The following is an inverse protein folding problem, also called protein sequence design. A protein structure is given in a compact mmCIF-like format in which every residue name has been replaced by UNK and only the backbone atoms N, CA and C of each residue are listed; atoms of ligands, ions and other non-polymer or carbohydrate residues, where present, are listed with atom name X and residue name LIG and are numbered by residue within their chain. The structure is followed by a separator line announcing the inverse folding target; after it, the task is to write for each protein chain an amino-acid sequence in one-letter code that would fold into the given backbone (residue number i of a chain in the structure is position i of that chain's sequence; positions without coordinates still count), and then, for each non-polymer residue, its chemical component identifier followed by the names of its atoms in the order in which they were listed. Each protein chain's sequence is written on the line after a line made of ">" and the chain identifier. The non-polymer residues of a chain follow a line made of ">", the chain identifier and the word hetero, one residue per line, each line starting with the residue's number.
data_IF_788914465678
#
_entry.id   IF_788914465678
#
_cell.length_a   1.000
_cell.length_b   1.000
_cell.length_c   1.000
_cell.angle_alpha   90.00
_cell.angle_beta   90.00
_cell.angle_gamma   90.00
#
_symmetry.space_group_name_H-M   'P 1'
#
loop_
_entity.id
_entity.type
_entity.pdbx_description
1 polymer ?
#
# COMPACT_ATOMS: atom_id res chain seq x y z
N UNK A 1 6.20 32.52 27.48
CA UNK A 1 6.80 33.28 26.65
C UNK A 1 7.05 31.87 25.56
N UNK A 2 6.39 31.13 24.41
CA UNK A 2 6.30 30.47 23.36
C UNK A 2 7.71 31.18 22.58
N UNK A 3 8.90 30.54 22.32
CA UNK A 3 10.11 31.20 21.44
C UNK A 3 10.01 30.93 19.84
N UNK A 4 9.63 32.33 19.32
CA UNK A 4 9.77 32.24 18.05
C UNK A 4 10.48 31.28 16.84
N UNK A 5 11.92 31.28 17.32
CA UNK A 5 12.76 30.41 16.58
C UNK A 5 11.66 28.99 16.60
N UNK A 6 11.42 28.53 17.63
CA UNK A 6 10.44 26.92 16.99
C UNK A 6 9.41 27.14 16.24
N UNK A 7 8.58 28.09 16.11
CA UNK A 7 7.71 28.41 14.94
C UNK A 7 7.82 28.35 13.75
N UNK A 8 9.66 28.99 13.45
CA UNK A 8 9.62 29.01 12.10
C UNK A 8 10.22 27.73 11.68
N UNK A 9 11.00 26.69 12.63
CA UNK A 9 11.58 25.71 12.31
C UNK A 9 10.37 24.54 11.87
N UNK A 10 9.55 24.64 12.33
CA UNK A 10 8.35 23.84 11.57
C UNK A 10 7.55 24.03 10.57
N UNK A 11 7.65 25.47 10.64
CA UNK A 11 7.14 25.45 8.90
C UNK A 11 8.28 25.34 7.80
N UNK A 12 9.58 25.52 8.30
CA UNK A 12 10.76 24.56 7.25
C UNK A 12 10.09 23.67 7.16
N UNK A 13 10.46 22.42 8.17
CA UNK A 13 10.05 21.20 7.97
C UNK A 13 8.51 20.65 7.44
N UNK A 14 7.49 21.65 7.87
CA UNK A 14 6.23 21.47 6.86
C UNK A 14 6.42 21.93 5.41
N UNK A 15 7.60 22.85 5.00
CA UNK A 15 7.50 23.30 3.41
C UNK A 15 8.52 21.72 2.72
N UNK A 16 9.33 21.53 3.26
CA UNK A 16 9.85 20.41 3.13
C UNK A 16 9.38 19.38 2.47
N UNK A 17 8.58 18.85 4.00
CA UNK A 17 7.69 17.38 3.45
C UNK A 17 6.47 17.62 2.30
N UNK A 18 6.06 19.08 2.33
CA UNK A 18 5.00 19.66 1.64
C UNK A 18 5.51 19.67 -0.20
N UNK A 19 6.75 19.90 0.01
CA UNK A 19 7.50 19.84 -1.51
C UNK A 19 7.82 18.44 -1.98
N UNK A 20 8.27 17.41 -0.96
CA UNK A 20 8.37 15.90 -1.44
C UNK A 20 6.97 15.68 -1.69
N UNK A 21 6.05 15.57 -0.82
CA UNK A 21 4.80 14.86 -1.37
C UNK A 21 4.37 15.72 -2.99
N UNK A 22 4.29 16.84 -2.45
CA UNK A 22 4.06 17.53 -4.21
C UNK A 22 5.23 16.52 -5.47
N UNK A 23 6.32 16.64 -5.41
CA UNK A 23 6.57 15.99 -6.02
C UNK A 23 6.42 14.62 -6.41
N UNK A 24 6.59 14.18 -5.07
CA UNK A 24 5.63 12.37 -5.26
C UNK A 24 4.50 12.59 -6.23
N UNK A 25 3.44 13.13 -5.78
CA UNK A 25 2.67 13.41 -6.41
C UNK A 25 2.25 13.97 -8.01
N UNK A 26 3.64 14.17 -8.34
CA UNK A 26 3.22 14.97 -9.53
C UNK A 26 2.77 15.99 -9.99
N UNK A 27 2.43 17.02 -8.60
CA UNK A 27 2.28 18.42 -9.24
C UNK A 27 3.86 19.35 -8.76
N UNK A 28 3.56 20.13 -9.76
CA UNK A 28 4.49 20.94 -10.00
C UNK A 28 4.79 21.84 -8.37
N UNK A 29 5.85 21.42 -7.91
CA UNK A 29 7.14 22.12 -6.85
C UNK A 29 7.59 22.60 -7.24
N UNK A 30 7.70 24.43 -6.30
CA UNK A 30 8.67 24.71 -7.23
C UNK A 30 10.27 24.59 -7.32
N UNK A 31 10.67 23.51 -7.06
CA UNK A 31 12.07 22.79 -7.28
C UNK A 31 12.21 22.03 -8.10
N UNK A 32 12.64 21.58 -8.91
CA UNK A 32 13.01 20.41 -10.12
C UNK A 32 14.41 19.97 -9.99
N UNK A 33 14.64 18.86 -9.14
CA UNK A 33 15.55 18.36 -9.15
C UNK A 33 15.36 16.58 -9.34
N UNK A 34 15.50 16.10 -10.87
CA UNK A 34 15.60 14.74 -11.16
C UNK A 34 16.30 13.33 -10.19
N UNK A 35 15.61 12.54 -9.91
CA UNK A 35 16.73 11.42 -9.70
C UNK A 35 16.97 10.15 -10.90
N UNK A 36 17.90 9.98 -11.11
CA UNK A 36 18.28 9.29 -12.29
C UNK A 36 18.70 7.89 -11.58
N UNK A 37 17.95 6.96 -11.67
CA UNK A 37 17.84 5.74 -11.17
C UNK A 37 19.23 4.74 -11.91
N UNK A 38 19.80 4.26 -10.84
CA UNK A 38 20.91 3.40 -12.26
C UNK A 38 20.43 1.77 -12.06
N UNK A 39 20.03 1.13 -13.38
CA UNK A 39 19.69 0.15 -13.80
C UNK A 39 21.14 -1.22 -13.68
N UNK A 40 20.93 -1.95 -12.36
CA UNK A 40 21.13 -2.91 -12.31
C UNK A 40 20.95 -4.37 -12.94
N UNK A 41 21.70 -5.25 -13.10
CA UNK A 41 21.89 -6.50 -14.06
C UNK A 41 20.84 -7.55 -13.43
N UNK A 42 19.81 -7.91 -14.10
CA UNK A 42 18.48 -8.77 -13.53
C UNK A 42 19.01 -10.10 -13.69
N UNK A 43 18.95 -10.39 -12.88
CA UNK A 43 18.90 -11.98 -12.17
C UNK A 43 17.50 -13.21 -12.98
N UNK A 44 17.91 -14.81 -13.14
CA UNK A 44 17.12 -15.28 -13.87
C UNK A 44 15.55 -15.28 -12.94
N UNK A 45 15.54 -15.41 -11.47
CA UNK A 45 14.39 -15.56 -10.99
C UNK A 45 13.51 -14.52 -11.11
N UNK A 46 14.50 -13.29 -11.60
CA UNK A 46 13.24 -11.74 -11.27
C UNK A 46 12.60 -12.06 -13.00
N UNK A 47 13.00 -12.62 -13.66
CA UNK A 47 11.98 -13.37 -15.28
C UNK A 47 11.25 -13.91 -14.72
N UNK A 48 11.21 -15.46 -14.55
CA UNK A 48 9.74 -16.19 -13.80
C UNK A 48 8.68 -15.03 -12.70
N UNK A 49 9.60 -13.94 -11.77
CA UNK A 49 9.02 -13.61 -11.02
C UNK A 49 7.94 -12.21 -11.95
N UNK A 50 8.79 -11.68 -12.98
CA UNK A 50 7.97 -10.78 -13.74
C UNK A 50 6.83 -11.47 -14.28
N UNK A 51 7.11 -12.28 -14.87
CA UNK A 51 6.01 -13.50 -15.63
C UNK A 51 5.11 -13.35 -14.73
N UNK A 52 5.16 -14.33 -13.50
CA UNK A 52 4.44 -14.47 -12.75
C UNK A 52 3.02 -12.97 -12.03
N UNK A 53 4.40 -12.25 -11.83
CA UNK A 53 3.67 -10.59 -12.01
C UNK A 53 2.78 -10.09 -13.06
N UNK A 54 2.75 -10.48 -14.06
CA UNK A 54 2.17 -10.27 -15.47
C UNK A 54 0.44 -10.90 -15.65
N UNK A 55 0.59 -12.20 -14.80
CA UNK A 55 -0.21 -13.11 -15.12
C UNK A 55 -0.94 -12.24 -13.56
N UNK A 56 -0.56 -12.41 -12.51
CA UNK A 56 -1.26 -11.81 -11.55
C UNK A 56 -2.01 -10.71 -11.81
N UNK A 57 -1.39 -9.52 -12.07
CA UNK A 57 -1.81 -8.45 -12.83
C UNK A 57 -3.21 -8.79 -14.07
N UNK A 58 -2.74 -9.38 -14.61
CA UNK A 58 -4.25 -9.70 -15.50
C UNK A 58 -5.29 -10.10 -14.83
N UNK A 59 -5.12 -11.36 -14.47
CA UNK A 59 -6.27 -11.63 -12.87
C UNK A 59 -7.17 -10.99 -12.28
N UNK A 60 -6.33 -10.17 -11.50
CA UNK A 60 -6.67 -8.53 -10.88
C UNK A 60 -7.37 -7.48 -11.58
N UNK A 61 -6.90 -7.23 -13.11
CA UNK A 61 -7.77 -6.49 -13.85
C UNK A 61 -8.99 -7.18 -14.23
N UNK A 62 -8.92 -8.33 -14.73
CA UNK A 62 -10.21 -9.20 -15.19
C UNK A 62 -11.17 -9.44 -13.37
N UNK A 63 -11.08 -9.30 -12.30
CA UNK A 63 -11.27 -9.40 -11.27
C UNK A 63 -12.68 -8.34 -11.44
N UNK A 64 -13.86 -9.02 -10.96
CA UNK A 64 -15.51 -8.29 -10.75
C UNK A 64 -15.14 -8.03 -9.47
N UNK A 65 -14.99 -6.57 -9.37
CA UNK A 65 -15.00 -6.39 -7.19
C UNK A 65 -15.72 -6.30 -6.63
N UNK A 66 -17.03 -6.15 -7.05
CA UNK A 66 -18.67 -6.46 -6.07
C UNK A 66 -18.68 -7.99 -6.53
N UNK A 67 -18.81 -8.82 -7.25
CA UNK A 67 -18.61 -10.01 -6.97
C UNK A 67 -17.50 -10.64 -5.71
N UNK A 68 -16.58 -10.22 -6.28
CA UNK A 68 -15.23 -10.66 -5.16
C UNK A 68 -15.65 -10.25 -3.55
N UNK A 69 -16.11 -9.00 -3.15
CA UNK A 69 -16.50 -8.26 -1.70
C UNK A 69 -17.58 -9.01 -1.73
N UNK A 70 -18.87 -9.37 -2.10
CA UNK A 70 -19.86 -10.47 -1.79
C UNK A 70 -19.50 -11.76 -1.42
N UNK A 71 -18.54 -12.08 -2.08
CA UNK A 71 -17.50 -13.47 -1.91
C UNK A 71 -17.08 -13.55 -0.09
N UNK A 72 -15.81 -12.36 -0.37
CA UNK A 72 -15.55 -12.36 0.75
C UNK A 72 -16.25 -12.04 2.38
N UNK A 73 -17.30 -10.84 2.01
CA UNK A 73 -18.21 -10.67 3.17
C UNK A 73 -19.37 -10.80 3.13
N UNK A 74 -19.96 -11.34 2.73
CA UNK A 74 -21.34 -12.16 2.05
C UNK A 74 -22.22 -11.33 1.59
N UNK A 75 -23.08 -12.09 1.01
CA UNK A 75 -24.38 -11.63 -0.34
C UNK A 75 -24.94 -9.92 -0.32
N UNK A 76 -25.25 -9.53 0.75
CA UNK A 76 -25.48 -8.35 1.16
C UNK A 76 -24.49 -7.32 1.34
N UNK A 77 -23.47 -7.51 0.90
CA UNK A 77 -22.10 -6.98 1.00
C UNK A 77 -22.32 -5.93 -0.14
N UNK A 78 -22.31 -4.36 0.02
CA UNK A 78 -22.13 -3.31 -0.69
C UNK A 78 -20.85 -2.65 -0.46
N UNK A 79 -20.60 -1.73 -1.46
CA UNK A 79 -19.04 -0.90 -1.05
C UNK A 79 -19.77 0.21 -0.72
N UNK A 80 -18.45 1.06 0.21
CA UNK A 80 -18.83 2.31 1.16
C UNK A 80 -18.45 3.20 0.19
N UNK A 81 -19.12 4.55 0.21
CA UNK A 81 -18.24 5.54 -0.41
C UNK A 81 -17.50 5.28 -1.89
N UNK A 82 -15.86 5.86 -1.69
CA UNK A 82 -15.10 5.88 -2.99
C UNK A 82 -14.54 4.65 -2.79
N UNK A 83 -14.84 3.27 -2.30
CA UNK A 83 -14.03 2.39 -1.87
C UNK A 83 -13.98 1.56 -3.45
N UNK A 84 -15.09 1.13 -3.78
CA UNK A 84 -15.70 0.57 -5.61
C UNK A 84 -14.65 1.30 -6.52
N UNK A 85 -14.40 2.95 -6.64
CA UNK A 85 -13.52 3.41 -7.27
C UNK A 85 -11.91 3.04 -7.28
N UNK A 86 -11.81 3.72 -5.97
CA UNK A 86 -10.46 3.00 -5.45
C UNK A 86 -10.09 1.81 -5.73
N UNK A 87 -11.00 0.50 -5.56
CA UNK A 87 -10.22 -0.77 -5.50
C UNK A 87 -10.41 -1.08 -7.47
N UNK A 88 -11.11 -0.36 -8.34
CA UNK A 88 -11.18 -0.31 -9.58
C UNK A 88 -9.77 -0.20 -10.54
N UNK A 89 -9.41 1.71 -9.20
CA UNK A 89 -8.09 2.18 -9.73
C UNK A 89 -6.77 1.39 -9.24
N UNK A 90 -7.39 0.65 -8.18
CA UNK A 90 -6.29 -0.17 -7.93
C UNK A 90 -5.84 -1.17 -8.84
N UNK A 91 -7.00 -1.95 -9.01
CA UNK A 91 -6.99 -3.56 -9.79
C UNK A 91 -6.74 -2.98 -11.43
N UNK A 92 -7.15 -1.75 -12.01
CA UNK A 92 -6.27 -1.39 -13.28
C UNK A 92 -4.91 -0.92 -13.25
N UNK A 93 -3.95 -1.36 -12.18
CA UNK A 93 -3.11 -0.49 -12.20
C UNK A 93 -2.29 1.15 -12.13
N UNK A 94 -3.20 1.68 -11.96
CA UNK A 94 -3.25 3.15 -12.10
C UNK A 94 -2.72 3.53 -10.89
N UNK A 95 -1.36 4.09 -10.64
CA UNK A 95 -0.32 4.45 -9.88
C UNK A 95 -0.04 6.38 -10.47
N UNK A 96 -0.27 6.98 -8.52
CA UNK A 96 -0.35 6.71 -7.33
C UNK A 96 -1.99 6.55 -7.58
N UNK A 97 -2.32 5.93 -6.83
CA UNK A 97 -3.96 6.71 -5.88
C UNK A 97 -3.86 6.73 -4.88
N UNK A 98 -4.67 8.21 -4.24
CA UNK A 98 -5.05 9.03 -3.02
C UNK A 98 -6.21 8.88 -2.54
N UNK A 99 -6.81 8.12 -1.81
CA UNK A 99 -8.55 7.91 -1.62
C UNK A 99 -8.48 8.64 -0.28
N UNK A 100 -9.04 9.40 -0.08
CA UNK A 100 -9.57 10.36 1.31
C UNK A 100 -10.98 9.39 1.81
N UNK A 101 -10.90 8.96 2.85
CA UNK A 101 -11.65 8.29 3.45
C UNK A 101 -11.96 8.41 5.07
N UNK A 102 -13.02 9.15 5.38
CA UNK A 102 -13.28 8.68 7.27
C UNK A 102 -12.35 7.86 8.09
N UNK A 103 -12.28 7.83 9.32
CA UNK A 103 -12.29 6.46 10.22
C UNK A 103 -13.39 6.03 10.27
N UNK A 104 -13.34 4.38 9.99
CA UNK A 104 -14.27 3.80 10.05
C UNK A 104 -14.69 3.14 8.74
N UNK A 105 -14.78 4.11 7.63
CA UNK A 105 -14.68 3.64 6.41
C UNK A 105 -14.58 2.56 5.43
N UNK A 106 -13.57 1.68 6.39
CA UNK A 106 -13.52 0.62 5.59
C UNK A 106 -12.09 0.62 5.06
N UNK A 107 -11.14 1.48 5.72
CA UNK A 107 -9.83 1.80 4.46
C UNK A 107 -9.01 0.64 4.18
N UNK A 108 -8.95 -0.19 4.93
CA UNK A 108 -8.51 -1.54 4.64
C UNK A 108 -9.02 -2.81 3.75
N UNK A 109 -10.41 -2.69 3.51
CA UNK A 109 -10.85 -2.85 2.37
C UNK A 109 -9.88 -3.08 0.99
N UNK A 110 -9.46 -1.63 0.94
CA UNK A 110 -8.72 -1.68 -0.71
C UNK A 110 -7.83 -2.43 -0.69
N UNK A 111 -6.71 -3.10 -0.04
CA UNK A 111 -5.91 -3.80 -0.11
C UNK A 111 -6.39 -5.17 0.60
N UNK A 112 -7.00 -5.52 1.24
CA UNK A 112 -7.26 -6.66 2.04
C UNK A 112 -8.32 -7.07 0.42
N UNK A 113 -9.34 -6.89 -0.11
CA UNK A 113 -10.12 -7.31 -0.78
C UNK A 113 -9.30 -7.97 -2.08
N UNK A 114 -8.14 -7.44 -2.67
CA UNK A 114 -6.95 -7.70 -4.14
C UNK A 114 -6.08 -8.92 -3.50
N UNK A 115 -5.81 -8.40 -2.00
CA UNK A 115 -4.66 -10.03 -1.39
C UNK A 115 -5.41 -11.14 -1.46
N UNK A 116 -7.32 -10.84 -1.13
CA UNK A 116 -7.55 -11.81 -1.24
C UNK A 116 -8.49 -12.98 -2.18
N UNK A 117 -8.53 -11.84 -3.57
CA UNK A 117 -9.36 -12.56 -4.57
C UNK A 117 -8.12 -13.15 -5.47
N UNK A 118 -6.84 -12.58 -5.12
CA UNK A 118 -5.71 -13.01 -6.55
C UNK A 118 -4.24 -13.25 -5.53
N UNK A 119 -4.59 -14.60 -5.30
CA UNK A 119 -3.11 -15.24 -4.71
C UNK A 119 -1.49 -14.81 -5.92
N UNK A 120 -0.29 -15.00 -4.54
CA UNK A 120 0.37 -15.52 -5.59
C UNK A 120 1.50 -13.99 -6.13
N UNK A 121 1.17 -12.56 -4.77
CA UNK A 121 2.04 -11.43 -4.77
C UNK A 121 2.27 -10.71 -3.60
N UNK A 122 2.37 -10.47 -3.07
CA UNK A 122 2.41 -9.69 -2.18
C UNK A 122 2.49 -8.33 -1.62
N UNK A 123 1.44 -7.86 -0.78
CA UNK A 123 0.84 -6.07 -1.01
C UNK A 123 1.55 -6.07 0.57
N UNK A 124 2.70 -4.93 0.65
CA UNK A 124 2.79 -3.96 1.71
C UNK A 124 2.07 -3.27 1.92
N UNK A 125 1.71 -2.95 3.49
CA UNK A 125 1.04 -2.27 3.78
C UNK A 125 1.98 -1.67 4.71
N UNK A 126 2.58 -0.13 4.67
CA UNK A 126 3.34 0.61 5.55
C UNK A 126 2.25 1.44 6.40
N UNK A 127 2.20 0.98 7.95
CA UNK A 127 1.36 1.59 8.90
C UNK A 127 2.40 1.81 10.41
N UNK A 128 1.90 3.29 10.63
CA UNK A 128 2.87 4.16 11.63
C UNK A 128 2.64 3.30 13.21
N UNK A 129 1.45 2.78 13.21
CA UNK A 129 1.08 2.23 14.58
C UNK A 129 1.16 0.88 15.04
N UNK A 130 1.96 0.52 15.62
CA UNK A 130 2.37 -1.04 16.40
C UNK A 130 0.82 -1.47 16.69
N UNK A 131 0.29 -1.12 17.47
CA UNK A 131 -1.27 -1.41 17.66
C UNK A 131 -2.52 -1.86 16.56
N UNK A 132 -1.98 -1.28 16.01
CA UNK A 132 -2.96 -1.34 14.42
C UNK A 132 -2.55 -2.30 13.58
N UNK A 133 -1.24 -2.64 13.23
CA UNK A 133 -0.92 -4.10 12.81
C UNK A 133 -0.97 -5.37 13.35
N UNK A 134 -1.54 -5.22 14.74
CA UNK A 134 -2.38 -6.88 15.75
C UNK A 134 -3.34 -6.64 14.78
N UNK A 135 -4.35 -5.87 14.97
CA UNK A 135 -5.35 -5.43 14.46
C UNK A 135 -5.83 -6.18 13.31
N UNK A 136 -5.20 -5.21 12.21
CA UNK A 136 -4.57 -5.63 10.80
C UNK A 136 -4.52 -7.12 10.43
N UNK A 137 -3.63 -7.95 11.45
CA UNK A 137 -3.28 -8.81 10.92
C UNK A 137 -4.53 -10.15 11.52
N UNK A 138 -4.78 -9.67 12.44
CA UNK A 138 -6.53 -10.56 13.30
C UNK A 138 -7.53 -10.41 12.14
N UNK A 139 -8.29 -9.68 11.14
CA UNK A 139 -8.42 -8.98 10.07
C UNK A 139 -8.31 -10.02 9.49
N UNK A 140 -7.19 -10.13 8.31
CA UNK A 140 -6.60 -10.99 7.54
C UNK A 140 -7.05 -12.18 7.74
N UNK A 141 -6.56 -12.75 9.06
CA UNK A 141 -6.85 -14.00 9.64
C UNK A 141 -7.95 -14.49 9.38
N UNK A 142 -8.74 -13.38 9.87
CA UNK A 142 -10.61 -13.64 9.80
C UNK A 142 -10.91 -14.14 8.44
N UNK A 143 -10.48 -13.69 7.57
CA UNK A 143 -10.95 -13.38 5.75
C UNK A 143 -10.00 -14.58 4.87
N UNK A 144 -9.04 -15.60 6.11
CA UNK A 144 -8.17 -16.37 5.03
C UNK A 144 -6.95 -16.09 4.46
N UNK A 145 -6.47 -14.47 4.94
CA UNK A 145 -5.84 -13.89 4.08
C UNK A 145 -4.11 -13.92 4.83
N UNK A 146 -3.11 -15.05 4.32
CA UNK A 146 -1.93 -14.51 4.73
C UNK A 146 -1.08 -13.30 4.95
N UNK A 147 -0.58 -12.97 6.04
CA UNK A 147 -0.72 -12.12 6.82
C UNK A 147 0.14 -11.82 7.92
N UNK A 148 1.66 -11.19 7.69
CA UNK A 148 2.84 -11.09 8.35
C UNK A 148 3.05 -9.89 9.12
N UNK A 149 3.63 -9.75 10.15
CA UNK A 149 4.57 -8.41 10.35
C UNK A 149 6.02 -8.39 10.25
N UNK A 150 6.59 -7.31 9.30
CA UNK A 150 7.81 -7.64 9.18
C UNK A 150 8.87 -7.31 10.12
N UNK A 151 10.12 -7.83 10.53
CA UNK A 151 10.04 -7.98 11.86
C UNK A 151 12.25 -7.69 11.60
N UNK A 152 12.17 -7.30 10.27
CA UNK A 152 13.63 -7.32 9.91
C UNK A 152 14.51 -8.23 9.34
N UNK A 153 13.55 -9.49 8.76
CA UNK A 153 14.02 -10.44 8.25
C UNK A 153 12.36 -10.71 7.27
N UNK A 154 13.38 -11.48 5.71
CA UNK A 154 12.63 -11.99 4.52
C UNK A 154 11.24 -12.85 5.40
N UNK A 155 9.83 -12.82 5.18
CA UNK A 155 8.54 -13.00 5.72
C UNK A 155 8.80 -14.36 4.94
N UNK A 156 8.17 -15.23 5.72
CA UNK A 156 7.98 -16.42 4.80
C UNK A 156 7.24 -16.27 3.48
N UNK A 157 7.95 -17.09 2.22
CA UNK A 157 7.63 -16.76 0.88
C UNK A 157 6.24 -16.94 0.23
N UNK A 158 5.28 -16.60 1.09
CA UNK A 158 4.10 -17.04 0.48
C UNK A 158 3.42 -15.97 1.88
N UNK A 159 3.33 -14.74 2.30
CA UNK A 159 2.61 -13.22 2.61
C UNK A 159 1.48 -12.65 1.89
N UNK A 160 0.25 -12.82 1.72
CA UNK A 160 -0.35 -12.14 0.61
C UNK A 160 -0.40 -10.33 1.07
N UNK A 161 0.09 -10.77 2.88
CA UNK A 161 0.09 -9.15 3.15
C UNK A 161 0.84 -9.32 4.02
N UNK A 162 1.83 -8.06 3.93
CA UNK A 162 3.30 -7.89 5.03
C UNK A 162 3.25 -6.19 5.68
N UNK A 163 2.91 -6.31 6.80
CA UNK A 163 2.90 -4.93 7.98
C UNK A 163 3.80 -4.54 8.02
N UNK A 164 4.59 -3.53 7.89
CA UNK A 164 5.47 -3.11 7.72
C UNK A 164 5.80 -1.03 9.08
N UNK A 165 6.33 -0.81 9.57
CA UNK A 165 6.51 0.00 10.02
C UNK A 165 7.32 1.32 9.06
N UNK A 166 7.18 2.41 8.86
CA UNK A 166 7.52 3.28 8.07
C UNK A 166 9.45 3.54 8.78
N UNK A 167 10.09 3.46 9.90
CA UNK A 167 11.16 2.86 10.39
C UNK A 167 11.78 1.49 9.59
N UNK A 168 11.28 0.71 9.43
CA UNK A 168 11.46 -0.79 8.82
C UNK A 168 11.44 -0.80 7.53
N UNK A 169 10.39 0.37 6.73
CA UNK A 169 10.91 0.55 5.35
C UNK A 169 11.43 0.97 4.88
N UNK A 170 12.72 1.88 6.04
CA UNK A 170 13.49 2.91 5.18
C UNK A 170 14.81 2.26 5.73
N UNK A 171 14.84 0.96 6.35
CA UNK A 171 16.28 0.33 6.89
C UNK A 171 16.73 -0.86 5.95
N UNK A 172 18.11 -0.69 5.79
CA UNK A 172 18.94 -1.47 4.85
C UNK A 172 18.49 -2.77 4.97
N UNK A 173 17.59 -3.65 6.17
CA UNK A 173 17.63 -4.49 6.01
C UNK A 173 15.99 -5.11 5.15
N UNK A 174 15.06 -4.39 4.84
CA UNK A 174 14.25 -4.09 4.20
C UNK A 174 14.40 -4.44 2.79
#
# INVERSE_FOLDING_TARGET
>A
MEQAGAVADKRQRFRASSIDWHRFLGFQSAVEEGFKSKKRKRAPFETEAEEGRIDRWERLRKMNAVVQLRRMMGKEAVFRGVQEEAIKAITAGESPVVAVMPTGAGKSMLFMLPAWAEQGGTTVVVVPLIALRGDMKRRCKKLGISCEEWEGRRPPDAAAVVLVTPESAVSEDF
#
